data_IF_540394213388
#
_entry.id   IF_540394213388
#
_cell.length_a   1.000
_cell.length_b   1.000
_cell.length_c   1.000
_cell.angle_alpha   90.00
_cell.angle_beta   90.00
_cell.angle_gamma   90.00
#
_symmetry.space_group_name_H-M   'P 1'
#
loop_
_entity.id
_entity.type
_entity.pdbx_description
1 polymer ?
#
# COMPACT_ATOMS: atom_id res chain seq x y z
N UNK A 1 12.67 21.26 -23.79
CA UNK A 1 12.52 21.01 -22.11
C UNK A 1 12.53 22.50 -21.49
N UNK A 2 12.25 22.54 -20.53
CA UNK A 2 11.84 23.65 -19.43
C UNK A 2 13.28 23.37 -18.28
N UNK A 3 13.91 24.57 -18.18
CA UNK A 3 15.21 24.33 -17.23
C UNK A 3 14.85 23.75 -15.49
N UNK A 4 15.62 23.22 -14.77
CA UNK A 4 15.56 23.34 -13.78
C UNK A 4 13.72 22.68 -13.02
N UNK A 5 13.20 22.22 -13.76
CA UNK A 5 12.39 21.35 -13.38
C UNK A 5 13.14 19.77 -13.68
N UNK A 6 12.06 18.91 -12.75
CA UNK A 6 11.93 17.34 -12.45
C UNK A 6 10.86 17.02 -12.71
N UNK A 7 10.82 16.15 -13.32
CA UNK A 7 9.88 15.47 -13.75
C UNK A 7 10.32 13.80 -12.90
N UNK A 8 9.17 13.32 -11.91
CA UNK A 8 9.54 12.08 -11.30
C UNK A 8 8.32 11.22 -11.56
N UNK A 9 8.22 10.09 -11.67
CA UNK A 9 7.96 8.75 -12.10
C UNK A 9 7.55 8.30 -11.03
N UNK A 10 6.50 7.82 -10.49
CA UNK A 10 6.64 6.74 -9.12
C UNK A 10 5.80 5.38 -9.45
N UNK A 11 6.51 4.45 -9.05
CA UNK A 11 5.74 3.05 -10.59
C UNK A 11 5.68 2.37 -8.81
N UNK A 12 4.83 1.60 -8.64
CA UNK A 12 4.52 0.59 -7.85
C UNK A 12 3.43 0.67 -6.12
N UNK A 13 4.01 0.82 -5.20
CA UNK A 13 3.28 0.89 -3.97
C UNK A 13 3.02 2.78 -3.48
N UNK A 14 2.48 2.67 -2.04
CA UNK A 14 2.25 3.56 -1.25
C UNK A 14 4.31 4.13 -0.71
N UNK A 15 4.96 2.83 -0.54
CA UNK A 15 5.98 3.21 -0.12
C UNK A 15 6.93 4.03 -0.42
N UNK A 16 6.46 3.17 -2.25
CA UNK A 16 7.74 4.41 -3.05
C UNK A 16 7.05 5.51 -3.27
N UNK A 17 5.95 6.08 -3.25
CA UNK A 17 4.98 7.00 -3.22
C UNK A 17 5.52 8.05 -1.98
N UNK A 18 5.77 7.37 -1.41
CA UNK A 18 5.91 8.82 0.13
C UNK A 18 8.05 8.81 0.11
N UNK A 19 8.59 7.39 -0.82
CA UNK A 19 9.83 8.05 -0.86
C UNK A 19 10.06 8.68 -1.73
N UNK A 20 9.56 9.15 -3.24
CA UNK A 20 9.10 10.16 -4.15
C UNK A 20 8.80 11.31 -3.77
N UNK A 21 7.92 11.76 -2.48
CA UNK A 21 7.53 12.97 -2.19
C UNK A 21 8.65 13.80 -1.36
N UNK A 22 9.58 12.78 -0.21
CA UNK A 22 10.70 12.85 0.21
C UNK A 22 11.93 13.78 -0.93
N UNK A 23 11.95 12.95 -2.12
CA UNK A 23 13.07 13.00 -3.15
C UNK A 23 12.34 14.85 -3.51
N UNK A 24 11.39 14.70 -3.92
CA UNK A 24 10.56 15.66 -4.57
C UNK A 24 10.87 16.87 -3.66
N UNK A 25 10.42 17.07 -2.04
CA UNK A 25 10.80 18.12 -1.34
C UNK A 25 11.86 18.44 -1.07
N UNK A 26 13.43 17.73 -1.16
CA UNK A 26 14.56 17.77 -1.79
C UNK A 26 15.03 18.58 -2.66
N UNK A 27 14.56 18.34 -3.96
CA UNK A 27 14.90 18.85 -5.12
C UNK A 27 14.23 20.25 -4.72
N UNK A 28 13.27 20.52 -4.49
CA UNK A 28 12.51 21.53 -4.77
C UNK A 28 13.24 22.89 -3.34
N UNK A 29 13.79 22.31 -2.09
CA UNK A 29 14.55 22.90 -0.97
C UNK A 29 16.34 23.16 -2.44
N UNK A 30 16.26 22.63 -2.76
CA UNK A 30 17.63 22.58 -4.19
C UNK A 30 17.27 23.57 -5.53
N UNK A 31 15.92 24.14 -5.37
CA UNK A 31 15.54 24.99 -6.24
C UNK A 31 15.20 24.56 -7.61
N UNK A 32 14.53 23.24 -7.28
CA UNK A 32 14.01 22.69 -8.86
C UNK A 32 12.45 22.57 -8.31
N UNK A 33 11.82 23.14 -9.57
CA UNK A 33 10.73 23.09 -9.72
C UNK A 33 9.98 21.05 -9.96
N UNK A 34 9.24 20.49 -9.00
CA UNK A 34 9.01 18.96 -9.43
C UNK A 34 7.75 18.87 -9.89
N UNK A 35 7.69 18.19 -10.97
CA UNK A 35 6.47 17.58 -11.64
C UNK A 35 6.17 15.94 -11.36
N UNK A 36 4.92 15.58 -10.93
CA UNK A 36 5.11 13.75 -10.68
C UNK A 36 3.98 13.47 -11.74
N UNK A 37 4.27 12.38 -12.15
CA UNK A 37 3.42 11.43 -13.04
C UNK A 37 3.34 12.03 -14.38
N UNK A 38 3.76 12.74 -14.81
CA UNK A 38 3.86 13.28 -16.14
C UNK A 38 3.65 12.25 -17.13
N UNK A 39 2.69 12.24 -17.81
CA UNK A 39 2.74 11.35 -18.95
C UNK A 39 3.63 11.49 -20.06
N UNK A 40 4.63 12.56 -19.92
CA UNK A 40 5.40 13.06 -21.27
C UNK A 40 6.90 13.96 -20.76
N UNK A 41 7.92 13.56 -20.70
CA UNK A 41 9.00 14.41 -20.13
C UNK A 41 8.75 16.13 -20.26
N UNK A 42 8.45 16.85 -19.64
CA UNK A 42 8.89 18.11 -19.91
C UNK A 42 10.27 18.87 -19.30
N UNK A 43 10.91 18.50 -17.92
CA UNK A 43 11.63 18.83 -17.83
C UNK A 43 13.12 18.61 -18.03
N UNK A 44 14.20 19.25 -17.83
CA UNK A 44 15.43 18.80 -18.69
C UNK A 44 15.90 17.63 -17.84
N UNK A 45 15.61 16.77 -17.02
CA UNK A 45 15.38 15.52 -15.68
C UNK A 45 14.32 14.97 -15.70
N UNK A 46 14.37 13.51 -15.65
CA UNK A 46 13.61 12.95 -15.10
C UNK A 46 14.31 11.86 -14.10
N UNK A 47 13.38 11.66 -12.96
CA UNK A 47 14.28 10.73 -12.14
C UNK A 47 12.44 9.38 -12.10
N UNK A 48 12.96 8.40 -12.56
CA UNK A 48 12.03 7.20 -12.53
C UNK A 48 12.54 6.20 -10.97
N UNK A 49 11.35 5.96 -10.06
CA UNK A 49 11.25 4.98 -8.62
C UNK A 49 10.47 3.82 -9.25
N UNK A 50 11.20 3.24 -9.38
CA UNK A 50 10.77 1.69 -10.06
C UNK A 50 10.26 0.67 -8.71
N UNK A 51 9.49 -0.06 -9.14
CA UNK A 51 9.08 -1.60 -8.87
C UNK A 51 9.47 -2.75 -9.58
N UNK A 52 10.03 -3.51 -8.30
CA UNK A 52 11.22 -4.83 -8.58
C UNK A 52 10.34 -6.05 -7.89
N UNK A 53 9.19 -6.08 -7.41
CA UNK A 53 8.32 -6.88 -6.02
C UNK A 53 7.98 -7.94 -7.56
N UNK A 54 7.00 -7.97 -8.32
CA UNK A 54 6.00 -8.98 -8.87
C UNK A 54 6.64 -8.95 -10.35
N UNK A 55 6.64 -9.51 -11.33
CA UNK A 55 6.63 -9.65 -12.76
C UNK A 55 6.38 -8.75 -13.54
N UNK A 56 4.91 -8.34 -13.56
CA UNK A 56 4.22 -7.29 -14.44
C UNK A 56 4.69 -5.77 -13.55
N UNK A 57 5.11 -5.85 -12.21
CA UNK A 57 5.74 -4.39 -12.03
C UNK A 57 6.89 -4.16 -12.40
N UNK A 58 7.57 -5.12 -12.77
CA UNK A 58 9.11 -5.36 -12.83
C UNK A 58 8.72 -4.91 -14.90
N UNK A 59 8.14 -5.50 -15.61
CA UNK A 59 7.93 -5.24 -17.14
C UNK A 59 7.39 -3.83 -17.20
N UNK A 60 6.32 -2.98 -16.28
CA UNK A 60 6.12 -1.59 -16.40
C UNK A 60 7.07 -0.86 -15.49
N UNK A 61 8.08 -1.44 -14.93
CA UNK A 61 8.90 -0.54 -14.71
C UNK A 61 10.29 -0.39 -15.86
N UNK A 62 10.59 -1.28 -16.27
CA UNK A 62 11.43 -1.41 -17.95
C UNK A 62 10.49 -0.62 -18.56
N UNK A 63 9.47 -1.05 -19.35
CA UNK A 63 8.61 -0.24 -20.15
C UNK A 63 8.59 1.30 -20.31
N UNK A 64 8.60 2.03 -19.06
CA UNK A 64 8.34 2.63 -18.64
C UNK A 64 9.85 4.09 -18.60
N UNK A 65 10.74 2.82 -18.76
CA UNK A 65 12.60 3.31 -18.17
C UNK A 65 12.80 3.46 -20.30
N UNK A 66 12.30 2.55 -20.76
CA UNK A 66 12.05 2.59 -22.34
C UNK A 66 11.48 3.77 -23.58
N UNK A 67 10.41 3.66 -22.61
CA UNK A 67 9.80 5.29 -23.26
C UNK A 67 10.77 6.73 -22.58
N UNK A 68 11.23 6.52 -21.74
CA UNK A 68 12.12 8.07 -20.73
C UNK A 68 13.70 8.04 -21.71
N UNK A 69 14.17 6.90 -22.05
CA UNK A 69 15.08 6.32 -22.97
C UNK A 69 14.95 7.17 -24.40
N UNK A 70 14.11 6.92 -24.93
CA UNK A 70 13.25 7.14 -26.35
C UNK A 70 13.23 8.23 -25.81
N UNK A 71 13.16 9.18 -25.37
CA UNK A 71 12.35 10.93 -24.93
C UNK A 71 13.74 11.69 -24.59
N UNK A 72 14.98 10.88 -24.41
CA UNK A 72 15.69 11.85 -24.19
C UNK A 72 16.40 11.97 -25.40
N UNK A 73 16.55 10.34 -26.03
CA UNK A 73 17.30 10.32 -27.49
C UNK A 73 16.40 11.76 -28.79
N UNK A 74 15.09 11.48 -28.53
CA UNK A 74 14.47 12.48 -29.67
C UNK A 74 14.64 13.93 -28.95
N UNK A 75 15.62 13.89 -27.84
CA UNK A 75 16.35 15.29 -27.41
C UNK A 75 14.99 16.55 -26.70
N UNK A 76 13.57 15.43 -25.84
CA UNK A 76 12.97 15.69 -25.55
C UNK A 76 13.58 15.69 -23.79
N UNK A 77 14.34 15.49 -23.20
CA UNK A 77 14.79 15.17 -21.92
C UNK A 77 16.75 15.44 -21.40
N UNK A 78 17.53 15.70 -20.69
CA UNK A 78 18.44 16.05 -21.19
C UNK A 78 19.10 14.63 -20.36
N UNK A 79 18.74 14.25 -18.78
CA UNK A 79 18.97 13.78 -17.66
C UNK A 79 17.88 12.64 -17.37
N UNK A 80 18.34 11.27 -17.33
CA UNK A 80 17.84 10.32 -17.16
C UNK A 80 17.95 9.61 -15.87
N UNK A 81 17.67 9.18 -14.29
CA UNK A 81 18.06 9.18 -13.66
C UNK A 81 17.36 7.49 -13.12
N UNK A 82 17.33 6.72 -12.87
CA UNK A 82 16.16 5.76 -12.20
C UNK A 82 16.94 5.20 -10.73
N UNK A 83 16.10 4.92 -10.10
CA UNK A 83 15.89 4.68 -8.35
C UNK A 83 15.06 3.21 -8.12
N UNK A 84 15.27 2.83 -6.70
CA UNK A 84 13.67 1.98 -6.54
C UNK A 84 13.94 0.61 -6.14
N UNK A 85 12.95 -0.40 -6.45
CA UNK A 85 13.09 -1.43 -5.96
C UNK A 85 13.14 -2.56 -6.86
N UNK A 86 13.36 -1.82 -8.44
CA UNK A 86 14.19 -2.72 -9.50
C UNK A 86 15.58 -2.40 -9.69
N UNK A 87 15.79 -1.30 -9.55
CA UNK A 87 16.87 -0.67 -9.51
C UNK A 87 17.99 -1.11 -8.70
N UNK A 88 17.51 -1.65 -6.86
CA UNK A 88 17.81 -2.00 -5.93
C UNK A 88 18.28 -3.37 -6.46
N UNK A 89 17.43 -3.95 -6.95
CA UNK A 89 17.61 -5.75 -6.92
C UNK A 89 18.59 -5.72 -8.54
N UNK A 90 18.62 -5.37 -9.26
CA UNK A 90 18.90 -5.50 -10.34
C UNK A 90 20.21 -4.52 -11.58
N UNK A 91 20.37 -3.80 -10.30
CA UNK A 91 21.10 -2.48 -11.10
C UNK A 91 22.36 -3.08 -11.58
N UNK A 92 23.40 -4.07 -11.56
CA UNK A 92 24.48 -4.28 -12.54
C UNK A 92 23.57 -4.76 -14.16
N UNK A 93 22.65 -5.27 -13.84
CA UNK A 93 22.09 -5.88 -15.34
C UNK A 93 21.30 -4.46 -16.05
N UNK A 94 21.15 -4.02 -15.25
CA UNK A 94 20.27 -2.33 -16.02
C UNK A 94 20.86 -1.52 -16.56
N UNK A 95 22.54 -1.56 -15.76
CA UNK A 95 23.06 -0.77 -16.39
C UNK A 95 24.15 -1.28 -17.19
N UNK A 96 24.20 -2.65 -17.79
CA UNK A 96 24.61 -3.50 -19.05
C UNK A 96 23.51 -3.19 -20.36
N UNK A 97 22.15 -3.40 -20.35
CA UNK A 97 20.91 -3.48 -20.76
C UNK A 97 20.67 -2.21 -21.33
N UNK A 98 20.95 -1.11 -20.39
CA UNK A 98 20.19 0.19 -20.72
C UNK A 98 21.18 1.16 -20.57
N UNK A 99 22.63 1.47 -21.52
CA UNK A 99 23.48 2.07 -21.16
C UNK A 99 23.37 3.77 -21.47
N UNK A 100 22.17 3.83 -21.87
CA UNK A 100 21.41 5.36 -22.04
C UNK A 100 20.89 6.11 -21.01
N UNK A 101 20.45 5.43 -19.83
CA UNK A 101 20.47 5.66 -18.37
C UNK A 101 21.77 6.53 -17.96
N UNK A 102 21.53 7.80 -17.44
CA UNK A 102 22.62 8.43 -16.85
C UNK A 102 23.14 7.99 -15.67
N UNK A 103 22.32 7.09 -15.29
CA UNK A 103 22.73 6.44 -13.62
C UNK A 103 21.54 5.86 -13.15
N UNK A 104 21.52 4.47 -12.15
CA UNK A 104 20.86 3.78 -11.63
C UNK A 104 21.23 4.02 -10.23
N UNK A 105 20.68 4.19 -9.25
CA UNK A 105 20.45 4.16 -7.96
C UNK A 105 19.49 3.10 -7.59
N UNK A 106 20.57 2.66 -6.21
CA UNK A 106 19.26 1.76 -5.39
C UNK A 106 18.15 2.19 -4.56
N UNK A 107 17.27 2.17 -3.41
CA UNK A 107 16.31 2.18 -3.32
C UNK A 107 16.89 3.72 -2.38
N UNK A 108 17.74 3.84 -1.15
CA UNK A 108 18.13 4.37 -0.40
C UNK A 108 19.48 5.03 -1.05
N UNK A 109 19.52 5.39 -2.26
CA UNK A 109 20.49 5.62 -2.56
C UNK A 109 20.22 7.54 -2.91
N UNK A 110 19.52 8.48 -2.50
CA UNK A 110 18.66 9.29 -2.95
C UNK A 110 19.62 10.60 -2.64
N UNK A 111 20.35 10.61 -1.85
CA UNK A 111 21.56 11.58 -1.46
C UNK A 111 22.88 11.18 -2.40
N UNK A 112 23.06 10.44 -2.99
CA UNK A 112 24.12 9.68 -4.17
C UNK A 112 23.23 10.63 -5.57
N UNK A 113 22.03 10.39 -5.52
CA UNK A 113 21.34 11.36 -6.85
C UNK A 113 21.71 12.85 -6.86
N UNK A 114 21.05 13.48 -5.16
CA UNK A 114 21.56 15.23 -4.91
C UNK A 114 22.70 15.58 -5.64
N UNK A 115 23.77 14.71 -5.07
CA UNK A 115 25.36 14.75 -5.08
C UNK A 115 25.63 14.96 -6.56
N UNK A 116 25.16 13.91 -7.09
CA UNK A 116 25.09 13.63 -8.78
C UNK A 116 25.16 15.01 -9.34
N UNK A 117 23.93 15.90 -9.22
CA UNK A 117 23.41 16.97 -9.54
C UNK A 117 24.05 18.18 -8.82
N UNK A 118 24.75 17.63 -8.28
CA UNK A 118 25.70 19.17 -7.46
C UNK A 118 24.86 19.97 -6.31
N UNK A 119 24.18 19.05 -5.68
CA UNK A 119 23.29 19.33 -4.39
C UNK A 119 23.78 18.43 -3.66
N UNK A 120 23.08 19.51 -2.48
CA UNK A 120 23.26 18.51 -0.92
C UNK A 120 21.67 18.54 -0.35
N UNK A 121 21.65 17.69 0.52
CA UNK A 121 20.73 17.29 1.39
C UNK A 121 20.48 18.50 2.37
N UNK A 122 19.39 18.95 2.39
CA UNK A 122 19.13 20.56 3.09
C UNK A 122 17.85 19.60 4.28
N UNK A 123 19.14 19.89 5.19
CA UNK A 123 18.53 19.30 6.91
C UNK A 123 17.02 20.09 7.28
N UNK A 124 17.04 21.34 7.21
CA UNK A 124 15.59 21.75 7.45
C UNK A 124 14.17 21.18 6.83
N UNK A 125 14.83 20.16 5.43
CA UNK A 125 13.59 19.49 4.90
C UNK A 125 13.53 17.80 5.32
N UNK A 126 13.99 17.71 5.92
CA UNK A 126 14.30 16.37 6.59
C UNK A 126 12.74 15.86 7.55
N UNK A 127 12.21 14.59 6.82
CA UNK A 127 10.74 13.66 7.22
C UNK A 127 9.53 15.14 6.66
N UNK A 128 10.38 16.21 6.03
CA UNK A 128 8.86 16.85 5.30
C UNK A 128 8.61 16.35 3.88
N UNK A 129 7.62 16.69 3.49
CA UNK A 129 7.09 15.79 2.00
C UNK A 129 6.71 16.82 1.13
N UNK A 130 6.32 16.55 0.11
CA UNK A 130 5.93 17.06 -0.55
C UNK A 130 4.55 16.22 -1.75
N UNK A 131 3.38 16.60 -0.92
CA UNK A 131 2.08 15.72 -0.91
C UNK A 131 1.75 15.46 -2.34
N UNK A 132 1.77 14.60 -2.92
CA UNK A 132 1.32 13.94 -4.29
C UNK A 132 -0.18 13.45 -4.47
N UNK A 133 -0.78 12.83 -3.01
CA UNK A 133 -1.96 12.48 -2.95
C UNK A 133 -2.94 13.58 -2.84
N UNK A 134 -3.92 13.59 -2.83
CA UNK A 134 -5.40 14.95 -2.15
C UNK A 134 -4.78 15.09 -0.87
N UNK A 135 -5.19 16.27 -0.47
CA UNK A 135 -4.56 16.97 0.57
C UNK A 135 -5.46 16.95 1.89
N UNK A 136 -5.95 15.54 2.11
CA UNK A 136 -6.92 15.39 2.72
C UNK A 136 -6.77 14.14 3.96
N UNK A 137 -5.65 12.99 3.00
CA UNK A 137 -5.04 12.16 3.23
C UNK A 137 -3.38 11.58 2.95
N UNK A 138 -2.86 11.62 3.93
CA UNK A 138 -1.63 10.65 3.29
C UNK A 138 -1.03 9.93 3.75
N UNK A 139 -0.02 9.14 3.59
CA UNK A 139 0.47 7.60 3.78
C UNK A 139 1.90 7.81 4.94
N UNK A 140 1.82 7.31 5.88
CA UNK A 140 2.51 7.25 6.61
C UNK A 140 3.84 6.20 7.06
N UNK A 141 5.20 6.25 6.11
CA UNK A 141 5.32 4.96 6.08
C UNK A 141 6.53 4.96 7.63
N UNK A 142 5.97 4.19 8.24
CA UNK A 142 6.37 3.59 10.02
C UNK A 142 8.09 2.66 9.96
N UNK A 143 8.01 2.50 9.17
CA UNK A 143 9.62 1.21 9.17
C UNK A 143 9.99 0.93 7.65
N UNK A 144 10.92 0.56 7.53
CA UNK A 144 11.73 -0.05 6.24
C UNK A 144 11.52 -1.24 6.11
N UNK A 145 11.90 -1.69 4.95
CA UNK A 145 12.22 -3.34 4.86
C UNK A 145 10.71 -4.46 6.10
N UNK A 146 11.52 -5.51 5.80
CA UNK A 146 10.58 -7.04 6.39
C UNK A 146 11.55 -8.14 6.98
N UNK A 147 11.95 -8.42 7.89
CA UNK A 147 12.36 -9.61 8.72
C UNK A 147 11.22 -10.92 8.25
N UNK A 148 10.23 -10.67 7.63
CA UNK A 148 9.24 -11.91 7.71
C UNK A 148 9.76 -12.40 6.27
N UNK A 149 10.43 -14.04 6.53
CA UNK A 149 10.98 -14.83 5.79
C UNK A 149 10.09 -15.75 4.76
N UNK A 150 8.92 -15.00 4.30
CA UNK A 150 7.81 -15.81 3.56
C UNK A 150 8.59 -16.30 2.23
N UNK A 151 8.34 -17.86 1.87
CA UNK A 151 8.90 -18.34 0.53
C UNK A 151 8.87 -17.47 -0.15
N UNK A 152 7.93 -17.35 -0.73
CA UNK A 152 7.63 -16.15 -2.26
C UNK A 152 7.63 -15.08 -2.26
N UNK A 153 8.91 -14.61 -1.12
CA UNK A 153 8.57 -12.80 -0.91
C UNK A 153 10.15 -12.47 -0.96
N UNK A 154 10.29 -11.92 -2.49
CA UNK A 154 11.67 -11.37 -2.42
C UNK A 154 12.07 -9.65 -1.48
N UNK A 155 10.87 -9.35 -1.03
CA UNK A 155 11.53 -7.69 -0.13
C UNK A 155 12.66 -7.88 0.68
N UNK A 156 12.91 -9.26 1.70
CA UNK A 156 14.21 -9.34 2.10
C UNK A 156 15.39 -9.35 1.42
N UNK A 157 14.99 -9.73 0.47
CA UNK A 157 16.30 -9.90 -1.10
C UNK A 157 16.72 -8.24 -1.42
N UNK A 158 15.34 -7.50 -1.41
CA UNK A 158 15.27 -6.45 -2.23
C UNK A 158 16.01 -5.07 -1.63
N UNK A 159 15.56 -5.27 -0.06
CA UNK A 159 15.49 -4.15 1.27
C UNK A 159 16.01 -4.64 1.95
N UNK A 160 16.76 -5.90 2.39
CA UNK A 160 17.36 -6.21 3.30
C UNK A 160 16.43 -6.26 4.79
N UNK A 161 16.98 -6.05 5.92
CA UNK A 161 16.45 -6.24 7.26
C UNK A 161 15.53 -4.90 7.62
N UNK A 162 14.71 -5.59 8.54
CA UNK A 162 13.72 -4.44 8.98
C UNK A 162 14.06 -3.25 9.78
N UNK A 163 13.99 -2.24 9.63
CA UNK A 163 13.91 -0.82 10.19
C UNK A 163 13.36 -0.15 10.45
N UNK A 164 12.59 0.00 12.02
CA UNK A 164 11.54 0.63 12.40
C UNK A 164 11.88 2.53 12.80
N UNK A 165 11.23 3.07 12.06
CA UNK A 165 11.77 4.69 12.35
C UNK A 165 11.19 5.75 13.40
N UNK A 166 12.21 6.19 14.06
CA UNK A 166 12.08 7.24 15.64
C UNK A 166 10.33 7.42 15.69
N UNK A 167 10.08 6.76 16.55
CA UNK A 167 8.34 7.87 16.97
C UNK A 167 8.50 8.94 16.99
N UNK A 168 9.27 9.70 18.01
CA UNK A 168 9.15 11.07 17.68
C UNK A 168 9.15 11.76 16.40
N UNK A 169 10.11 11.20 15.36
CA UNK A 169 9.73 11.57 13.77
C UNK A 169 8.57 11.30 13.09
N UNK A 170 7.73 10.14 13.44
CA UNK A 170 6.78 9.74 12.55
C UNK A 170 5.67 11.04 13.49
N UNK A 171 5.89 11.00 14.81
CA UNK A 171 4.44 12.17 15.44
C UNK A 171 4.62 13.12 15.04
N UNK A 172 6.23 13.78 14.91
CA UNK A 172 6.34 14.97 13.97
C UNK A 172 5.75 15.22 12.87
N UNK A 173 6.09 14.50 11.62
CA UNK A 173 5.43 14.68 10.51
C UNK A 173 4.30 14.72 10.87
N UNK A 174 3.01 13.52 11.49
CA UNK A 174 2.07 13.86 11.14
C UNK A 174 1.31 15.24 12.22
N UNK A 175 1.75 16.06 12.93
CA UNK A 175 1.78 16.89 13.54
C UNK A 175 2.07 18.05 12.63
N UNK A 176 2.69 17.91 11.77
CA UNK A 176 3.27 18.93 10.71
C UNK A 176 2.36 18.50 9.34
N UNK A 177 1.94 17.43 8.93
CA UNK A 177 0.89 17.03 7.94
C UNK A 177 -0.46 17.41 8.63
N UNK A 178 -0.96 17.37 9.58
CA UNK A 178 -2.37 18.21 10.31
C UNK A 178 -2.30 19.58 9.98
N UNK A 179 -1.39 20.25 10.43
CA UNK A 179 -0.65 21.90 9.95
C UNK A 179 -1.19 22.16 8.47
N UNK A 180 -0.52 21.59 7.41
CA UNK A 180 -0.71 21.50 6.42
C UNK A 180 -2.77 20.84 5.32
N UNK A 181 -3.46 21.24 6.82
CA UNK A 181 -4.88 20.30 6.62
C UNK A 181 -5.00 18.41 6.33
N UNK A 182 -4.16 17.67 6.42
CA UNK A 182 -4.03 16.46 6.13
C UNK A 182 -5.06 16.18 7.39
N UNK A 183 -6.33 14.98 7.18
CA UNK A 183 -6.97 14.28 8.54
C UNK A 183 -7.03 13.24 8.32
N UNK A 184 -6.64 12.69 7.06
CA UNK A 184 -6.61 10.85 7.54
C UNK A 184 -5.47 10.23 7.43
N UNK A 185 -4.85 9.52 7.68
CA UNK A 185 -3.65 8.87 7.82
C UNK A 185 -3.32 7.22 7.59
N UNK A 186 -3.03 7.22 6.25
CA UNK A 186 -2.91 5.26 5.70
C UNK A 186 -1.42 5.08 6.18
N UNK A 187 -1.24 4.13 7.46
CA UNK A 187 0.05 3.84 8.28
C UNK A 187 0.21 2.35 7.13
N UNK A 188 1.78 2.97 6.90
CA UNK A 188 1.93 1.84 6.07
C UNK A 188 3.54 1.25 6.86
N UNK A 189 3.66 0.02 6.26
CA UNK A 189 5.18 -0.65 6.28
C UNK A 189 5.17 -1.44 5.89
N UNK A 190 6.27 -2.65 5.39
CA UNK A 190 5.93 -3.97 4.48
C UNK A 190 5.59 -5.12 5.37
N UNK A 191 5.77 -4.48 6.63
CA UNK A 191 4.95 -5.41 8.02
C UNK A 191 4.75 -4.65 9.00
N UNK A 192 3.49 -3.85 9.37
CA UNK A 192 3.14 -3.30 10.21
C UNK A 192 3.39 -3.35 11.74
N UNK A 193 2.58 -4.85 12.22
CA UNK A 193 2.77 -5.27 13.41
C UNK A 193 4.43 -5.51 14.20
N UNK A 194 5.51 -5.78 13.16
CA UNK A 194 7.09 -5.54 13.76
C UNK A 194 7.52 -4.17 13.65
N UNK A 195 6.56 -3.06 13.93
CA UNK A 195 7.51 -1.73 14.07
C UNK A 195 7.76 -2.00 16.36
N UNK A 196 8.92 -1.97 16.04
CA UNK A 196 9.77 -1.64 17.62
C UNK A 196 10.63 -2.59 17.61
N UNK A 197 9.96 -3.95 17.15
CA UNK A 197 10.47 -5.10 17.26
C UNK A 197 12.72 -5.09 17.15
N UNK A 198 12.65 -4.48 16.24
CA UNK A 198 14.03 -4.26 16.16
C UNK A 198 14.83 -3.45 16.84
N UNK A 199 13.87 -2.63 17.94
CA UNK A 199 14.51 -1.34 18.69
C UNK A 199 14.96 -2.51 19.88
N UNK A 200 14.22 -2.97 20.39
CA UNK A 200 14.10 -3.81 21.74
C UNK A 200 13.56 -4.98 22.19
N UNK A 201 13.18 -5.90 21.05
CA UNK A 201 12.45 -6.54 21.32
C UNK A 201 10.88 -6.88 21.19
N UNK A 202 10.30 -5.43 21.73
CA UNK A 202 8.82 -5.34 22.06
C UNK A 202 8.32 -4.53 20.43
N UNK A 203 6.91 -5.35 20.60
CA UNK A 203 6.41 -4.31 19.47
C UNK A 203 5.60 -3.27 20.40
N UNK A 204 5.51 -1.82 19.24
CA UNK A 204 5.48 -0.28 19.43
C UNK A 204 4.28 0.03 18.84
N UNK A 205 3.80 -0.78 17.94
CA UNK A 205 2.82 -0.28 17.44
C UNK A 205 1.52 0.40 17.69
N UNK A 206 1.30 -0.39 19.12
CA UNK A 206 0.11 -0.20 20.21
C UNK A 206 0.39 1.11 20.32
N UNK A 207 1.42 1.66 20.84
CA UNK A 207 1.80 2.83 21.65
C UNK A 207 1.67 4.03 20.48
N UNK A 208 2.59 3.89 19.51
CA UNK A 208 2.50 4.97 18.91
C UNK A 208 0.79 5.52 17.80
N UNK A 209 0.37 4.19 17.58
CA UNK A 209 -1.20 4.47 16.91
C UNK A 209 -1.69 5.05 18.07
N UNK A 210 -1.66 4.94 19.85
CA UNK A 210 -2.47 5.64 20.29
C UNK A 210 -1.92 7.18 20.63
N UNK A 211 -0.72 7.26 20.79
CA UNK A 211 -0.34 8.46 20.80
C UNK A 211 -0.15 9.45 19.73
N UNK A 212 -0.44 8.70 18.08
CA UNK A 212 -0.88 9.19 17.23
C UNK A 212 -2.29 9.88 16.73
N UNK A 213 -3.15 9.02 17.16
CA UNK A 213 -4.78 9.44 17.73
C UNK A 213 -5.14 10.45 18.68
N UNK A 214 -4.26 10.71 19.20
CA UNK A 214 -3.73 11.60 20.32
C UNK A 214 -3.61 13.27 19.76
N UNK A 215 -3.16 13.37 18.72
CA UNK A 215 -2.82 14.46 17.94
C UNK A 215 -4.18 15.36 17.37
N UNK A 216 -4.64 16.76 17.90
CA UNK A 216 -5.52 17.30 17.66
C UNK A 216 -5.55 17.25 16.13
N UNK A 217 -6.54 17.55 14.66
CA UNK A 217 -6.64 17.10 13.81
C UNK A 217 -6.52 16.22 13.45
N UNK A 218 -6.19 14.85 14.13
CA UNK A 218 -6.22 13.48 13.17
C UNK A 218 -7.87 13.17 13.51
N UNK A 219 -8.33 12.91 12.06
CA UNK A 219 -9.34 12.48 12.06
C UNK A 219 -9.73 10.70 11.67
N UNK A 220 -9.05 10.25 11.25
CA UNK A 220 -8.97 8.98 10.67
C UNK A 220 -7.72 8.54 10.38
N UNK A 221 -7.07 7.07 11.40
CA UNK A 221 -6.11 6.46 10.98
C UNK A 221 -6.20 5.18 10.58
N UNK A 222 -5.77 4.68 9.53
CA UNK A 222 -6.15 2.90 9.13
C UNK A 222 -4.60 2.42 9.07
N UNK A 223 -4.71 1.06 9.18
CA UNK A 223 -3.36 0.12 9.23
C UNK A 223 -3.45 -0.95 8.33
N UNK A 224 -2.58 -0.45 7.68
CA UNK A 224 -2.34 -1.67 6.47
C UNK A 224 -0.72 -2.48 6.70
N UNK A 225 -0.99 -3.90 5.92
CA UNK A 225 0.04 -4.70 6.08
C UNK A 225 0.35 -5.37 7.15
N UNK A 226 -0.66 -5.59 8.02
CA UNK A 226 -0.93 -6.69 9.55
C UNK A 226 -0.35 -7.98 8.71
N UNK A 227 0.58 -8.29 9.80
CA UNK A 227 0.75 -9.99 9.95
C UNK A 227 0.06 -10.36 11.16
N UNK A 228 -0.35 -11.92 10.70
CA UNK A 228 -0.87 -12.75 11.62
C UNK A 228 0.10 -12.98 12.82
N UNK A 229 1.11 -13.72 12.49
CA UNK A 229 1.81 -14.55 13.63
C UNK A 229 2.42 -13.36 14.75
N UNK A 230 2.27 -13.61 15.72
CA UNK A 230 2.85 -12.61 16.85
C UNK A 230 1.89 -11.41 16.94
N UNK A 231 0.57 -11.34 16.72
CA UNK A 231 -0.25 -10.12 16.57
C UNK A 231 -0.02 -9.30 17.68
N UNK A 232 -0.15 -8.42 17.90
CA UNK A 232 -0.12 -7.49 19.11
C UNK A 232 -1.21 -7.26 19.56
N UNK A 233 -1.83 -7.78 20.35
CA UNK A 233 -3.77 -8.09 20.63
C UNK A 233 -4.49 -6.95 21.19
N UNK A 234 -3.08 -5.71 21.98
CA UNK A 234 -3.53 -4.64 22.77
C UNK A 234 -3.70 -3.43 21.95
N UNK A 235 -3.11 -3.59 20.37
CA UNK A 235 -3.75 -2.73 19.46
C UNK A 235 -5.28 -2.76 18.90
N UNK A 236 -5.96 -3.81 19.63
CA UNK A 236 -7.39 -4.52 19.38
C UNK A 236 -8.27 -3.27 19.88
N UNK A 237 -7.32 -2.94 21.35
CA UNK A 237 -8.07 -1.96 22.14
C UNK A 237 -7.99 -0.77 21.92
N UNK A 238 -6.84 -0.46 21.40
CA UNK A 238 -6.71 1.07 20.68
C UNK A 238 -7.83 1.07 19.58
N UNK A 239 -7.75 0.49 18.76
CA UNK A 239 -8.79 -0.03 17.64
C UNK A 239 -10.44 0.15 18.32
N UNK A 240 -10.63 -0.35 19.31
CA UNK A 240 -11.83 -0.08 20.05
C UNK A 240 -12.06 1.51 20.61
N UNK A 241 -11.34 1.59 21.19
CA UNK A 241 -11.39 2.67 22.10
C UNK A 241 -11.08 4.07 21.67
N UNK A 242 -10.41 4.30 20.59
CA UNK A 242 -10.01 5.49 19.54
C UNK A 242 -10.80 5.78 18.28
N UNK A 243 -11.82 6.47 18.56
CA UNK A 243 -12.93 6.87 17.61
C UNK A 243 -12.33 7.19 16.28
N UNK A 244 -11.30 7.10 16.20
CA UNK A 244 -10.48 8.44 15.38
C UNK A 244 -9.55 7.02 14.88
N UNK A 245 -9.22 6.20 15.43
CA UNK A 245 -9.03 4.68 14.52
C UNK A 245 -9.66 4.22 13.85
N UNK A 246 -10.21 3.78 12.49
CA UNK A 246 -10.76 3.16 11.38
C UNK A 246 -11.21 1.54 12.19
N UNK A 247 -11.95 1.34 12.42
CA UNK A 247 -12.42 0.20 12.38
C UNK A 247 -12.45 -1.16 11.25
N UNK A 248 -11.32 -0.87 10.42
CA UNK A 248 -10.33 -1.76 9.22
C UNK A 248 -9.44 -1.82 9.26
N UNK A 249 -8.98 -3.56 9.43
CA UNK A 249 -7.98 -3.63 9.39
C UNK A 249 -7.08 -4.65 8.43
N UNK A 250 -6.02 -4.33 7.52
CA UNK A 250 -5.50 -5.20 6.58
C UNK A 250 -4.32 -6.11 7.07
N UNK A 251 -4.99 -7.49 7.20
CA UNK A 251 -3.98 -8.49 7.14
C UNK A 251 -3.75 -9.14 6.33
N UNK A 252 -2.67 -9.69 5.97
CA UNK A 252 -2.19 -9.98 4.77
C UNK A 252 -1.82 -11.97 5.13
N UNK A 253 -3.36 -12.74 5.39
CA UNK A 253 -3.16 -14.29 5.21
C UNK A 253 -1.97 -15.08 4.72
N UNK A 254 -2.87 -14.91 3.44
CA UNK A 254 -2.48 -15.32 2.02
C UNK A 254 -2.53 -17.10 1.47
N UNK A 255 -3.03 -18.07 2.81
CA UNK A 255 -4.07 -19.44 2.78
C UNK A 255 -4.14 -19.45 4.23
N UNK A 256 -4.63 -20.87 4.02
CA UNK A 256 -5.39 -21.16 5.48
C UNK A 256 -5.38 -22.86 5.79
N UNK A 257 -4.59 -23.77 4.93
CA UNK A 257 -4.31 -25.10 4.89
C UNK A 257 -3.24 -25.24 5.29
N UNK A 258 -2.77 -25.36 6.70
CA UNK A 258 -1.72 -25.67 7.76
C UNK A 258 0.04 -26.46 6.91
N UNK A 259 -0.68 -27.05 5.70
CA UNK A 259 0.23 -27.47 4.95
C UNK A 259 0.98 -26.46 3.61
N UNK A 260 -0.20 -25.14 3.21
CA UNK A 260 0.39 -24.30 2.70
C UNK A 260 0.93 -23.59 3.57
N UNK A 261 0.63 -23.11 4.97
CA UNK A 261 1.58 -22.18 5.48
C UNK A 261 2.30 -22.38 6.06
N UNK A 262 2.96 -23.73 5.86
CA UNK A 262 4.22 -24.24 6.28
C UNK A 262 4.72 -24.45 5.49
N UNK A 263 4.77 -24.44 3.95
CA UNK A 263 5.35 -24.26 2.97
C UNK A 263 5.61 -22.81 2.78
N UNK A 264 4.75 -22.07 2.45
CA UNK A 264 4.85 -20.59 2.37
C UNK A 264 5.86 -19.94 3.76
N UNK A 265 5.98 -20.43 4.76
CA UNK A 265 6.81 -20.36 5.39
C UNK A 265 6.19 -18.68 6.35
N UNK A 266 4.70 -19.36 7.24
CA UNK A 266 3.80 -18.15 7.22
C UNK A 266 3.94 -18.23 8.93
N UNK A 267 4.58 -19.25 9.67
CA UNK A 267 5.06 -19.63 11.30
C UNK A 267 3.46 -18.84 12.03
N UNK A 268 2.22 -19.70 11.51
CA UNK A 268 1.23 -19.22 12.14
C UNK A 268 0.20 -21.07 11.55
N UNK A 269 -0.24 -21.34 12.27
CA UNK A 269 -1.29 -22.84 12.02
C UNK A 269 -2.99 -21.62 10.99
N UNK A 270 -3.82 -22.80 10.73
CA UNK A 270 -5.31 -22.62 10.69
C UNK A 270 -5.69 -21.85 12.19
N UNK A 271 -5.67 -22.81 12.64
CA UNK A 271 -6.02 -23.11 14.20
C UNK A 271 -5.74 -21.50 14.57
N UNK A 272 -4.82 -21.43 14.97
CA UNK A 272 -4.28 -19.73 15.54
C UNK A 272 -4.61 -19.20 14.66
N UNK A 273 -4.95 -18.74 12.79
CA UNK A 273 -5.56 -17.69 12.15
C UNK A 273 -7.17 -17.25 12.22
N UNK A 274 -7.69 -18.95 12.98
CA UNK A 274 -9.26 -18.69 12.99
C UNK A 274 -9.67 -17.92 14.29
N UNK A 275 -8.39 -18.44 15.27
CA UNK A 275 -8.59 -18.15 16.30
C UNK A 275 -8.17 -16.09 16.50
N UNK A 276 -7.39 -15.88 15.89
CA UNK A 276 -6.82 -14.35 15.93
C UNK A 276 -8.05 -13.54 15.21
N UNK A 277 -8.84 -14.09 13.80
CA UNK A 277 -9.97 -13.26 13.42
C UNK A 277 -10.96 -13.41 14.21
N UNK A 278 -11.24 -14.17 15.15
CA UNK A 278 -12.34 -14.28 16.24
C UNK A 278 -12.08 -13.16 17.14
N UNK A 279 -11.23 -13.24 17.41
CA UNK A 279 -10.49 -12.21 18.41
C UNK A 279 -10.23 -11.05 17.95
N UNK A 280 -9.95 -10.65 16.50
CA UNK A 280 -10.21 -9.28 16.14
C UNK A 280 -12.28 -8.78 15.88
N UNK A 281 -12.31 -9.69 15.70
CA UNK A 281 -14.40 -9.47 15.42
C UNK A 281 -14.46 -9.50 16.78
N UNK A 282 -14.64 -10.04 18.08
CA UNK A 282 -14.68 -10.04 19.29
C UNK A 282 -14.78 -8.63 19.85
N UNK A 283 -13.09 -8.21 19.88
CA UNK A 283 -12.36 -7.48 20.59
C UNK A 283 -12.89 -5.51 19.86
N UNK A 284 -13.38 -5.37 18.62
CA UNK A 284 -13.81 -4.78 17.72
C UNK A 284 -14.95 -4.93 17.00
N UNK A 285 -15.98 -4.47 17.96
CA UNK A 285 -17.47 -4.75 16.89
C UNK A 285 -17.51 -4.07 15.81
N UNK A 286 -17.90 -4.73 14.51
CA UNK A 286 -18.00 -3.97 12.74
C UNK A 286 -16.71 -3.70 12.77
N UNK A 287 -16.10 -4.22 12.79
CA UNK A 287 -14.43 -4.15 12.16
C UNK A 287 -14.58 -5.07 10.75
N UNK A 288 -14.04 -3.92 9.47
CA UNK A 288 -13.79 -4.37 8.05
C UNK A 288 -12.42 -4.95 8.42
N UNK A 289 -12.19 -6.25 7.96
CA UNK A 289 -11.46 -7.31 7.64
C UNK A 289 -10.75 -7.43 6.44
N UNK A 290 -10.21 -6.46 5.72
CA UNK A 290 -8.72 -6.91 4.41
C UNK A 290 -8.11 -7.75 4.55
N UNK A 291 -8.17 -9.05 3.11
CA UNK A 291 -7.16 -9.82 3.28
C UNK A 291 -6.34 -9.97 2.18
N UNK A 292 -5.09 -10.95 2.15
CA UNK A 292 -4.82 -11.02 0.91
C UNK A 292 -4.31 -12.38 0.93
N UNK A 293 -5.25 -13.21 -0.25
CA UNK A 293 -4.82 -14.59 -0.44
C UNK A 293 -3.94 -15.04 -1.89
N UNK A 294 -3.44 -16.05 -1.64
CA UNK A 294 -2.72 -16.30 -3.00
C UNK A 294 -3.21 -17.77 -3.18
N UNK A 295 -3.54 -18.11 -4.74
CA UNK A 295 -3.38 -19.45 -5.34
C UNK A 295 -2.44 -20.43 -5.82
N UNK A 296 -2.53 -21.57 -6.02
CA UNK A 296 -1.57 -21.76 -6.86
C UNK A 296 -0.07 -21.70 -6.41
N UNK A 297 0.24 -22.21 -5.16
CA UNK A 297 1.61 -22.15 -4.84
C UNK A 297 2.08 -23.51 -4.85
N UNK A 298 3.55 -23.79 -5.26
CA UNK A 298 4.61 -25.34 -5.43
C UNK A 298 3.48 -25.70 -4.79
N UNK A 299 2.93 -27.35 -4.93
CA UNK A 299 2.43 -28.02 -4.21
C UNK A 299 1.36 -28.34 -3.50
N UNK A 300 0.34 -26.81 -3.57
CA UNK A 300 -1.03 -26.65 -3.64
C UNK A 300 -1.96 -27.69 -3.93
N UNK A 301 -2.57 -28.59 -3.23
CA UNK A 301 -3.65 -29.37 -3.66
C UNK A 301 -4.59 -29.29 -3.86
N UNK A 302 -6.11 -29.62 -4.52
CA UNK A 302 -7.67 -29.38 -4.89
C UNK A 302 -7.88 -29.33 -3.43
N UNK A 303 -7.13 -30.23 -2.08
CA UNK A 303 -7.91 -30.20 -1.19
C UNK A 303 -7.31 -29.11 -0.50
N UNK A 304 -6.10 -28.44 -0.58
CA UNK A 304 -5.58 -27.41 0.15
C UNK A 304 -6.60 -25.70 -0.54
N UNK A 305 -6.98 -26.11 -1.90
CA UNK A 305 -8.07 -24.79 -2.40
C UNK A 305 -9.01 -25.37 -1.69
N UNK A 306 -9.89 -26.43 -1.94
CA UNK A 306 -11.40 -26.57 -0.84
C UNK A 306 -10.95 -25.79 0.45
N UNK A 307 -10.40 -26.33 1.29
CA UNK A 307 -10.05 -25.63 2.35
C UNK A 307 -10.26 -24.33 2.55
N UNK A 308 -9.51 -23.61 1.41
CA UNK A 308 -9.40 -22.16 1.33
C UNK A 308 -10.74 -21.27 1.15
N UNK A 309 -11.45 -22.32 -0.10
CA UNK A 309 -12.53 -21.44 -0.52
C UNK A 309 -14.00 -21.99 0.66
N UNK A 310 -13.48 -22.80 1.31
CA UNK A 310 -14.50 -23.14 2.70
C UNK A 310 -14.23 -21.93 4.26
N UNK A 311 -12.72 -21.72 4.12
CA UNK A 311 -12.44 -20.53 4.90
C UNK A 311 -13.12 -19.49 4.73
N UNK A 312 -12.83 -19.14 3.36
CA UNK A 312 -13.48 -17.46 3.08
C UNK A 312 -15.10 -17.33 3.12
N UNK A 313 -15.62 -18.77 2.70
CA UNK A 313 -17.26 -18.95 3.04
C UNK A 313 -17.81 -18.53 4.71
N UNK A 314 -17.12 -19.55 5.38
CA UNK A 314 -17.20 -19.04 6.90
C UNK A 314 -16.06 -17.92 7.47
N UNK A 315 -15.45 -16.92 6.37
CA UNK A 315 -15.41 -15.79 7.43
C UNK A 315 -15.56 -14.66 6.81
N UNK A 316 -16.46 -14.68 5.84
CA UNK A 316 -16.90 -13.83 4.96
C UNK A 316 -16.19 -12.36 4.79
N UNK A 317 -14.97 -12.70 4.80
CA UNK A 317 -14.19 -10.99 4.35
C UNK A 317 -15.10 -9.87 4.05
N UNK A 318 -14.81 -8.67 4.67
CA UNK A 318 -15.09 -7.78 4.24
C UNK A 318 -14.34 -7.11 2.87
N UNK A 319 -13.66 -7.21 2.75
CA UNK A 319 -12.48 -7.03 1.36
C UNK A 319 -11.14 -7.88 1.67
N UNK A 320 -11.23 -8.41 0.24
CA UNK A 320 -10.37 -9.77 -0.13
C UNK A 320 -9.41 -9.57 -1.71
N UNK A 321 -8.85 -9.73 -1.59
CA UNK A 321 -7.90 -9.48 -3.02
C UNK A 321 -7.23 -10.99 -2.73
N UNK A 322 -7.27 -11.73 -4.21
CA UNK A 322 -6.41 -12.78 -4.30
C UNK A 322 -5.29 -12.38 -5.68
N UNK A 323 -4.20 -13.45 -5.96
CA UNK A 323 -3.54 -13.21 -7.04
C UNK A 323 -2.76 -14.65 -6.43
N UNK A 324 -2.59 -15.64 -8.33
CA UNK A 324 -1.96 -16.79 -8.61
C UNK A 324 -0.41 -16.51 -8.05
N UNK A 325 0.23 -17.44 -7.63
CA UNK A 325 1.51 -17.87 -7.47
C UNK A 325 2.59 -17.35 -8.97
N UNK A 326 3.20 -16.64 -8.42
CA UNK A 326 3.75 -16.04 -9.29
C UNK A 326 5.43 -16.23 -8.90
N UNK A 327 6.23 -17.06 -9.75
CA UNK A 327 7.84 -17.07 -9.58
C UNK A 327 8.68 -15.87 -9.23
N UNK A 328 9.14 -15.86 -8.11
CA UNK A 328 10.32 -14.60 -7.65
C UNK A 328 11.83 -15.46 -7.86
N UNK A 329 12.64 -14.88 -8.80
CA UNK A 329 13.82 -15.42 -8.69
C UNK A 329 14.75 -15.00 -7.41
N UNK A 330 15.44 -15.88 -6.96
CA UNK A 330 16.12 -15.87 -5.87
C UNK A 330 15.45 -16.22 -3.98
N UNK A 331 14.08 -16.17 -4.79
CA UNK A 331 13.24 -16.41 -3.33
C UNK A 331 13.56 -18.08 -3.14
N UNK A 332 12.88 -18.12 -1.63
CA UNK A 332 13.26 -19.47 -1.34
C UNK A 332 12.18 -20.80 -2.13
N UNK A 333 10.71 -20.26 -2.55
CA UNK A 333 10.21 -20.94 -2.78
C UNK A 333 10.70 -21.29 -4.65
N UNK A 334 11.35 -20.17 -4.88
CA UNK A 334 11.81 -20.64 -6.78
C UNK A 334 13.18 -21.38 -6.80
N UNK A 335 13.85 -21.52 -5.47
CA UNK A 335 15.29 -22.22 -5.59
C UNK A 335 14.92 -23.91 -4.64
N UNK A 336 13.74 -24.08 -3.65
CA UNK A 336 13.55 -25.04 -3.36
C UNK A 336 12.61 -26.08 -3.82
N UNK A 337 11.27 -25.04 -4.44
CA UNK A 337 10.06 -26.32 -4.82
C UNK A 337 10.18 -25.55 -6.72
N UNK A 338 9.51 -26.94 -7.01
CA UNK A 338 9.16 -27.32 -8.41
C UNK A 338 7.68 -26.50 -8.51
N UNK A 339 7.54 -25.72 -9.30
CA UNK A 339 6.46 -25.06 -9.60
C UNK A 339 5.70 -25.98 -10.35
N UNK A 340 4.99 -26.57 -10.25
CA UNK A 340 3.95 -28.08 -10.28
C UNK A 340 2.43 -27.25 -10.65
N UNK A 341 1.88 -26.39 -10.13
CA UNK A 341 1.24 -25.86 -10.47
C UNK A 341 0.71 -25.13 -11.73
N UNK A 342 -0.19 -26.37 -12.90
CA UNK A 342 -0.11 -25.60 -14.15
C UNK A 342 -0.90 -24.15 -14.22
N UNK A 343 -0.54 -23.40 -15.01
CA UNK A 343 -0.94 -22.23 -14.96
C UNK A 343 -2.79 -22.05 -15.32
N UNK A 344 -3.21 -22.43 -15.91
CA UNK A 344 -4.63 -22.90 -15.96
C UNK A 344 -5.27 -23.24 -14.80
N UNK A 345 -4.43 -24.00 -13.94
CA UNK A 345 -5.25 -24.50 -12.90
C UNK A 345 -4.91 -23.21 -11.69
N UNK A 346 -4.16 -22.55 -11.99
CA UNK A 346 -3.60 -21.36 -11.04
C UNK A 346 -4.93 -20.52 -11.49
N UNK A 347 -4.88 -19.97 -12.46
CA UNK A 347 -5.97 -18.64 -13.25
C UNK A 347 -7.49 -19.59 -12.60
N UNK A 348 -8.02 -20.93 -12.95
CA UNK A 348 -9.24 -21.13 -12.41
C UNK A 348 -9.67 -21.05 -10.68
N UNK A 349 -8.26 -21.66 -9.93
CA UNK A 349 -8.53 -21.44 -8.54
C UNK A 349 -8.69 -19.63 -8.64
N UNK A 350 -7.98 -19.23 -9.11
CA UNK A 350 -7.96 -17.64 -8.31
C UNK A 350 -9.33 -16.86 -9.16
N UNK A 351 -10.19 -17.48 -10.46
CA UNK A 351 -11.21 -16.93 -10.62
C UNK A 351 -12.57 -17.60 -9.81
N UNK A 352 -12.77 -18.40 -9.26
CA UNK A 352 -13.42 -19.03 -8.57
C UNK A 352 -13.48 -18.74 -7.04
N UNK A 353 -12.47 -18.44 -6.97
CA UNK A 353 -11.80 -18.04 -5.45
C UNK A 353 -12.48 -16.46 -5.45
N UNK A 354 -11.97 -15.55 -6.44
CA UNK A 354 -12.71 -14.40 -6.54
C UNK A 354 -13.98 -13.94 -6.74
N UNK A 355 -14.86 -14.86 -7.64
CA UNK A 355 -16.12 -14.97 -7.97
C UNK A 355 -16.94 -15.29 -6.26
N UNK A 356 -16.35 -16.39 -5.36
CA UNK A 356 -16.54 -16.35 -4.44
C UNK A 356 -17.28 -14.88 -3.41
N UNK A 357 -15.81 -14.02 -3.45
CA UNK A 357 -15.65 -13.30 -2.95
C UNK A 357 -16.23 -11.85 -3.67
N UNK A 358 -17.09 -12.01 -4.90
CA UNK A 358 -17.48 -11.21 -5.47
C UNK A 358 -19.02 -10.95 -5.03
N UNK A 359 -19.70 -12.57 -4.64
CA UNK A 359 -20.73 -12.55 -4.37
C UNK A 359 -21.30 -12.21 -2.21
N UNK A 360 -19.94 -12.60 -1.88
CA UNK A 360 -19.91 -12.26 -0.31
C UNK A 360 -19.89 -10.66 -0.48
N UNK A 361 -19.09 -9.60 -1.18
CA UNK A 361 -19.27 -8.68 -0.92
C UNK A 361 -20.65 -7.88 -1.34
N UNK A 362 -21.26 -8.59 -2.49
CA UNK A 362 -22.43 -7.47 -2.87
C UNK A 362 -23.35 -8.08 -2.21
N UNK A 363 -23.30 -9.15 -0.84
CA UNK A 363 -24.40 -9.24 0.53
C UNK A 363 -23.71 -7.95 1.50
N UNK A 364 -22.71 -7.64 1.72
CA UNK A 364 -22.30 -7.53 2.50
C UNK A 364 -22.74 -5.54 2.31
N UNK A 365 -22.41 -5.75 1.20
CA UNK A 365 -22.77 -3.94 0.64
C UNK A 365 -24.38 -3.70 0.31
N UNK A 366 -25.18 -4.94 0.14
CA UNK A 366 -25.99 -4.78 -0.01
C UNK A 366 -26.99 -4.14 1.85
N UNK A 367 -26.28 -5.12 2.87
CA UNK A 367 -26.91 -4.61 4.20
C UNK A 367 -26.22 -3.32 4.43
N UNK A 368 -25.60 -2.27 3.84
CA UNK A 368 -25.01 -1.19 4.07
C UNK A 368 -26.52 -0.24 3.42
N UNK A 369 -27.54 -0.67 2.63
CA UNK A 369 -28.63 -0.06 2.44
C UNK A 369 -29.27 0.35 3.58
N UNK A 370 -29.97 1.60 3.32
CA UNK A 370 -30.59 2.26 4.48
C UNK A 370 -29.77 3.03 5.58
N UNK A 371 -28.68 2.40 6.14
CA UNK A 371 -27.86 2.81 7.24
C UNK A 371 -27.16 4.64 6.50
N UNK A 372 -26.95 5.34 7.95
CA UNK A 372 -26.25 6.22 8.03
C UNK A 372 -25.06 6.41 8.12
N UNK A 373 -23.64 6.52 7.41
CA UNK A 373 -22.53 6.43 7.38
C UNK A 373 -21.57 7.76 7.50
N UNK A 374 -20.63 7.79 8.15
CA UNK A 374 -20.25 9.11 8.09
C UNK A 374 -18.88 8.66 6.82
N UNK A 375 -19.05 10.03 5.50
CA UNK A 375 -18.43 9.82 4.69
C UNK A 375 -16.90 11.07 4.37
N UNK A 376 -15.65 10.53 4.02
CA UNK A 376 -14.81 11.27 3.62
C UNK A 376 -14.95 11.64 1.78
N UNK A 377 -15.33 13.03 1.54
CA UNK A 377 -14.80 13.17 -0.16
C UNK A 377 -13.35 13.23 -0.63
N UNK A 378 -13.63 12.87 -1.49
CA UNK A 378 -11.94 12.35 -2.38
C UNK A 378 -11.93 13.21 -3.26
N UNK A 379 -13.15 13.27 -4.14
CA UNK A 379 -12.80 14.23 -5.61
C UNK A 379 -14.18 13.89 -5.35
N UNK A 380 -14.39 14.86 -7.21
CA UNK A 380 -15.61 15.34 -7.66
C UNK A 380 -15.30 14.75 -9.26
N UNK A 381 -16.29 14.00 -9.85
CA UNK A 381 -15.73 13.47 -11.32
C UNK A 381 -17.47 12.93 -11.81
N UNK A 382 -17.58 14.18 -12.87
CA UNK A 382 -19.04 13.85 -13.64
C UNK A 382 -19.77 14.73 -12.46
N UNK A 383 -20.69 13.90 -12.21
CA UNK A 383 -22.21 14.15 -12.07
C UNK A 383 -22.28 13.30 -10.76
N UNK A 384 -21.07 12.91 -10.19
CA UNK A 384 -20.86 12.19 -8.38
C UNK A 384 -19.65 13.30 -7.84
N UNK A 385 -20.06 13.51 -6.72
CA UNK A 385 -18.63 13.52 -5.38
C UNK A 385 -18.66 11.88 -5.06
N UNK A 386 -17.54 11.32 -5.16
CA UNK A 386 -16.82 10.30 -4.89
C UNK A 386 -16.11 10.39 -3.13
N UNK A 387 -16.50 9.40 -2.45
CA UNK A 387 -16.28 9.88 -1.27
C UNK A 387 -15.96 8.19 -0.68
N UNK A 388 -15.34 8.05 0.37
CA UNK A 388 -15.30 6.94 0.85
C UNK A 388 -15.72 6.80 2.61
N UNK A 389 -16.11 5.76 3.14
CA UNK A 389 -16.35 5.17 4.73
C UNK A 389 -14.38 5.10 5.26
N UNK A 390 -15.36 4.80 6.70
CA UNK A 390 -14.38 4.59 7.39
C UNK A 390 -13.53 2.80 6.81
N UNK A 391 -14.19 2.09 6.45
CA UNK A 391 -14.17 1.14 6.26
C UNK A 391 -13.58 0.36 4.57
N UNK A 392 -13.17 1.96 4.02
CA UNK A 392 -12.78 2.05 2.84
C UNK A 392 -11.36 2.75 2.81
N UNK A 393 -10.32 1.89 1.88
CA UNK A 393 -8.67 2.39 2.23
C UNK A 393 -8.96 3.48 0.89
N UNK A 394 -8.03 4.66 0.14
CA UNK A 394 -8.13 5.45 -0.59
C UNK A 394 -7.69 4.45 -1.66
N UNK A 395 -7.82 4.55 -3.46
CA UNK A 395 -7.48 3.53 -4.53
C UNK A 395 -7.93 2.30 -4.29
N UNK A 396 -7.98 1.33 -3.96
CA UNK A 396 -8.37 -0.10 -3.44
C UNK A 396 -8.96 -0.74 -2.91
N UNK A 397 -10.18 0.37 -2.07
CA UNK A 397 -11.88 -0.19 -2.12
C UNK A 397 -12.49 0.49 -2.57
N UNK A 398 -13.83 -0.51 -2.58
CA UNK A 398 -15.00 0.27 -2.84
C UNK A 398 -15.45 1.87 -2.60
N UNK A 399 -15.80 3.01 -3.17
CA UNK A 399 -16.40 4.04 -3.06
C UNK A 399 -18.09 4.19 -2.82
N UNK A 400 -18.11 5.69 -2.31
CA UNK A 400 -19.83 5.78 -1.88
C UNK A 400 -19.62 7.22 -3.19
N UNK A 401 -20.67 6.68 -4.03
CA UNK A 401 -20.96 7.61 -4.98
C UNK A 401 -22.39 9.00 -4.90
N UNK A 402 -22.22 9.87 -4.57
CA UNK A 402 -23.17 10.75 -4.02
C UNK A 402 -23.60 11.75 -5.00
N UNK A 403 -24.56 11.88 -5.87
CA UNK A 403 -25.03 12.90 -6.83
C UNK A 403 -25.22 14.22 -6.37
N UNK A 404 -24.29 14.81 -7.69
CA UNK A 404 -23.45 16.50 -7.47
C UNK A 404 -24.98 17.69 -7.64
N UNK A 405 -25.74 17.40 -7.94
CA UNK A 405 -27.17 17.85 -8.47
C UNK A 405 -27.98 18.19 -7.24
N UNK A 406 -27.68 17.53 -6.10
CA UNK A 406 -28.27 17.60 -4.85
C UNK A 406 -28.10 18.34 -3.63
N UNK A 407 -26.62 18.31 -3.82
CA UNK A 407 -25.58 19.75 -2.80
C UNK A 407 -24.36 19.63 -3.23
N UNK A 408 -23.84 21.14 -2.88
CA UNK A 408 -22.53 21.29 -3.02
C UNK A 408 -21.58 21.10 -1.95
N UNK A 409 -20.67 19.58 -2.21
CA UNK A 409 -19.51 19.17 -1.53
C UNK A 409 -18.18 19.81 -1.43
N UNK A 410 -17.90 19.49 -0.21
CA UNK A 410 -16.19 20.15 -0.31
C UNK A 410 -15.24 19.23 -0.36
N UNK A 411 -14.55 18.95 -1.18
CA UNK A 411 -13.34 17.32 -0.81
C UNK A 411 -12.25 17.88 0.30
N UNK A 412 -12.23 16.51 1.00
CA UNK A 412 -11.36 16.72 2.11
C UNK A 412 -12.29 16.97 3.69
N UNK A 413 -14.24 16.74 3.16
CA UNK A 413 -14.71 17.37 4.50
C UNK A 413 -15.45 15.94 4.76
N UNK A 414 -15.97 15.74 5.95
CA UNK A 414 -17.05 14.88 6.38
C UNK A 414 -18.91 14.65 6.06
N UNK A 415 -18.97 14.14 5.84
CA UNK A 415 -20.39 14.36 5.69
C UNK A 415 -21.26 12.81 5.88
N UNK A 416 -22.70 12.80 7.02
CA UNK A 416 -23.54 12.10 7.03
C UNK A 416 -24.17 11.66 5.96
N UNK A 417 -23.89 10.59 5.55
CA UNK A 417 -24.50 10.55 4.38
C UNK A 417 -25.77 8.42 4.44
N UNK A 418 -26.75 8.76 4.25
CA UNK A 418 -27.55 7.57 3.97
C UNK A 418 -27.33 6.71 2.98
N UNK A 419 -27.03 5.72 2.65
CA UNK A 419 -26.60 4.53 1.64
C UNK A 419 -28.22 4.18 1.20
N UNK A 420 -28.35 4.51 0.26
CA UNK A 420 -29.68 4.31 -1.24
C UNK A 420 -29.80 3.30 -2.04
N UNK A 421 -28.36 2.79 -1.91
CA UNK A 421 -28.21 1.65 -3.05
C UNK A 421 -27.19 1.42 -3.35
N UNK A 422 -26.62 -0.24 -3.17
CA UNK A 422 -25.13 -1.06 -3.41
C UNK A 422 -25.33 -1.61 -4.74
N UNK A 423 -24.19 -2.13 -5.66
CA UNK A 423 -23.82 -2.38 -6.67
C UNK A 423 -22.53 -3.48 -6.08
N UNK A 424 -22.06 -4.74 -6.57
CA UNK A 424 -20.86 -5.64 -6.65
C UNK A 424 -20.18 -4.93 -5.13
N UNK A 425 -19.63 -3.66 -5.50
CA UNK A 425 -18.47 -2.89 -4.59
C UNK A 425 -18.69 -1.89 -4.11
N UNK A 426 -19.13 -0.99 -5.08
CA UNK A 426 -19.88 0.38 -4.79
C UNK A 426 -20.70 0.62 -4.21
N UNK A 427 -21.10 2.06 -3.38
CA UNK A 427 -22.63 2.38 -2.82
C UNK A 427 -22.81 3.63 -3.26
N UNK A 428 -23.82 3.81 -3.18
CA UNK A 428 -24.49 4.81 -3.49
C UNK A 428 -24.97 5.58 -1.96
N UNK A 429 -25.50 7.26 -2.28
CA UNK A 429 -25.47 7.41 -1.26
C UNK A 429 -26.20 8.97 -1.42
N UNK A 430 -27.39 9.36 -0.03
CA UNK A 430 -27.64 11.04 -0.24
C UNK A 430 -27.31 11.51 1.14
N UNK A 431 -26.55 12.78 1.23
CA UNK A 431 -26.32 13.87 2.55
C UNK A 431 -27.35 13.83 2.94
N UNK A 432 -27.70 13.50 4.36
CA UNK A 432 -28.69 13.59 5.22
C UNK A 432 -27.79 14.96 6.24
N UNK A 433 -26.81 14.98 6.44
CA UNK A 433 -26.45 15.99 7.11
C UNK A 433 -25.07 16.82 7.11
#
# INVERSE_FOLDING_TARGET
>A
MKKNQIDIITLGCSKNLVDSELLMKQFEANGYHCVHDSKRPQGEIAVINTCGFIEDAKQESIDTILEFIQAKEEGRLRKLYVMGCLSQRYQKELEEEMPEVDKFYGKFNYKQLLQELGKAEVSSCNGQRHLTTPRHYAYIKIAECCNRHCAYCAIPIITGKHVSRPKEEILQEVRELVAEGVKEFQIIAQELTYYGVDIDGKHHITELISEMADIPGVKWIRLHYAYPNQFPMDLLDVMREKPNVCKYLDIALQHISDHMLTSMHRHVTKQETINLLKAIRERVPGIHIRTTLMVGFPGETDEDFHELLDFVREQRFERMGAFAYSEEEGTYSATHYEDNVPAEVKQRRLDELMILQQDISSEIEADKVGKIMTVIIDRKEGDYYIGRTEFCSPEVDPEVLIRADEKRLRVGCFYQVEITASEEFDLYGKVVK
#
